data_IF_994642208155
#
_entry.id   IF_994642208155
#
_cell.length_a   1.000
_cell.length_b   1.000
_cell.length_c   1.000
_cell.angle_alpha   90.00
_cell.angle_beta   90.00
_cell.angle_gamma   90.00
#
_symmetry.space_group_name_H-M   'P 1'
#
loop_
_entity.id
_entity.type
_entity.pdbx_description
1 polymer ?
#
# COMPACT_ATOMS: atom_id res chain seq x y z
N UNK A 1 1.06 11.91 -1.82
CA UNK A 1 1.10 10.97 -1.28
C UNK A 1 -0.32 11.60 -0.35
N UNK A 2 -1.48 10.07 -0.03
CA UNK A 2 -2.79 10.06 0.59
C UNK A 2 -2.81 9.52 1.51
N UNK A 3 -3.67 9.52 2.45
CA UNK A 3 -3.42 8.95 3.68
C UNK A 3 -4.69 7.35 3.11
N UNK A 4 -3.50 6.41 3.51
CA UNK A 4 -4.50 5.25 3.48
C UNK A 4 -4.44 4.24 5.04
N UNK A 5 -5.85 3.52 5.50
CA UNK A 5 -6.03 3.13 6.50
C UNK A 5 -6.24 1.29 6.31
N UNK A 6 -5.47 1.06 7.05
CA UNK A 6 -5.36 -0.39 7.28
C UNK A 6 -6.12 -0.88 8.55
N UNK A 7 -6.22 -2.57 8.06
CA UNK A 7 -6.99 -3.06 9.12
C UNK A 7 -6.93 -4.26 9.26
N UNK A 8 -6.44 -4.92 10.59
CA UNK A 8 -5.86 -6.44 10.50
C UNK A 8 -6.60 -6.68 11.73
N UNK A 9 -7.77 -7.49 11.62
CA UNK A 9 -8.16 -8.28 12.90
C UNK A 9 -8.73 -6.94 13.76
N UNK A 10 -8.69 -6.61 15.04
CA UNK A 10 -8.72 -5.15 15.91
C UNK A 10 -7.78 -4.49 15.91
N UNK A 11 -6.88 -4.83 14.90
CA UNK A 11 -6.02 -3.40 14.80
C UNK A 11 -6.22 -3.08 13.57
N UNK A 12 -5.69 -1.15 13.92
CA UNK A 12 -5.48 -0.57 12.70
C UNK A 12 -4.61 0.45 13.05
N UNK A 13 -4.22 1.39 11.24
CA UNK A 13 -3.44 2.26 11.43
C UNK A 13 -3.44 3.13 9.92
N UNK A 14 -3.31 4.11 10.38
CA UNK A 14 -3.24 5.32 9.09
C UNK A 14 -1.92 5.67 8.79
N UNK A 15 -1.32 5.65 7.26
CA UNK A 15 0.05 6.09 7.16
C UNK A 15 -0.35 6.66 5.96
N UNK A 16 1.07 8.32 5.09
CA UNK A 16 0.62 8.51 3.78
C UNK A 16 1.76 7.76 2.68
N UNK A 17 1.19 7.16 1.68
CA UNK A 17 1.83 5.84 0.78
C UNK A 17 1.51 6.84 -0.38
N UNK A 18 2.43 7.16 -1.03
CA UNK A 18 3.01 7.84 -2.53
C UNK A 18 2.16 6.26 -3.52
N UNK A 19 1.35 7.13 -4.35
CA UNK A 19 0.48 6.46 -5.13
C UNK A 19 1.51 6.36 -6.56
N UNK A 20 1.36 5.24 -7.03
CA UNK A 20 2.75 4.74 -7.62
C UNK A 20 2.21 3.69 -8.52
N UNK A 21 1.68 4.05 -9.79
CA UNK A 21 0.98 3.09 -10.95
C UNK A 21 1.84 1.87 -11.13
N UNK A 22 2.79 2.31 -11.02
CA UNK A 22 4.46 1.74 -11.81
C UNK A 22 4.60 0.51 -10.90
N UNK A 23 4.59 0.62 -9.45
CA UNK A 23 4.19 -0.38 -8.48
C UNK A 23 3.70 -1.51 -8.65
N UNK A 24 3.78 -2.69 -8.95
CA UNK A 24 2.54 -3.51 -9.18
C UNK A 24 2.46 -4.30 -7.88
N UNK A 25 3.19 -3.83 -6.59
CA UNK A 25 2.49 -4.54 -5.22
C UNK A 25 2.62 -3.29 -4.64
N UNK A 26 1.46 -3.22 -3.67
CA UNK A 26 1.48 -2.09 -2.14
C UNK A 26 2.68 -2.50 -1.52
N UNK A 27 3.66 -1.52 -0.90
CA UNK A 27 4.21 -1.67 -0.07
C UNK A 27 3.61 -0.59 1.47
N UNK A 28 4.21 -1.47 1.94
CA UNK A 28 3.91 -0.67 3.61
C UNK A 28 5.33 -0.53 4.77
N UNK A 29 5.68 0.27 5.67
CA UNK A 29 6.84 0.36 6.48
C UNK A 29 6.43 -0.89 7.50
N UNK A 30 7.84 -1.16 8.29
CA UNK A 30 7.55 -1.61 9.38
C UNK A 30 6.59 -1.18 10.67
N UNK A 31 7.01 0.00 10.60
CA UNK A 31 5.76 0.18 11.70
C UNK A 31 4.36 0.57 10.84
N UNK A 32 4.42 0.31 9.64
CA UNK A 32 2.57 -0.25 9.65
C UNK A 32 2.14 -1.33 9.59
N UNK A 33 3.24 -2.86 9.34
CA UNK A 33 3.16 -4.59 9.48
C UNK A 33 3.31 -4.32 11.10
N UNK A 34 4.11 -3.53 11.80
CA UNK A 34 3.57 -4.10 13.20
C UNK A 34 2.75 -3.38 14.00
N UNK A 35 2.26 -2.00 13.79
CA UNK A 35 0.94 -1.97 14.08
C UNK A 35 -0.13 -2.71 13.57
N UNK A 36 -0.28 -3.59 12.59
CA UNK A 36 -1.07 -4.56 12.33
C UNK A 36 -0.89 -5.37 12.65
N UNK A 37 0.07 -5.83 13.22
CA UNK A 37 1.16 -7.28 13.87
C UNK A 37 0.52 -8.17 12.81
N UNK A 38 1.05 -7.79 11.66
CA UNK A 38 1.27 -8.47 10.53
C UNK A 38 2.26 -9.45 10.53
N UNK A 39 1.51 -10.93 10.81
CA UNK A 39 2.50 -12.23 10.45
C UNK A 39 3.38 -11.94 9.36
N UNK A 40 4.80 -12.32 8.99
CA UNK A 40 5.04 -12.54 7.85
C UNK A 40 5.08 -13.55 7.34
N UNK A 41 4.58 -13.09 5.94
CA UNK A 41 4.33 -14.88 5.09
C UNK A 41 5.06 -15.50 4.15
N UNK A 42 6.27 -14.90 5.00
CA UNK A 42 7.56 -15.41 3.94
C UNK A 42 8.27 -14.46 3.48
N UNK A 43 9.45 -14.80 2.75
CA UNK A 43 10.11 -13.47 2.07
C UNK A 43 9.93 -13.41 0.27
N UNK A 44 9.85 -12.79 -0.51
CA UNK A 44 9.56 -12.37 -2.31
C UNK A 44 10.77 -11.82 -2.54
N UNK A 45 11.19 -12.81 -3.53
CA UNK A 45 12.18 -11.77 -4.50
C UNK A 45 11.87 -10.84 -5.49
N UNK A 46 12.03 -9.39 -5.32
CA UNK A 46 12.03 -8.47 -6.36
C UNK A 46 12.80 -7.95 -7.07
N UNK A 47 12.55 -8.03 -8.01
CA UNK A 47 14.30 -7.26 -9.22
C UNK A 47 13.47 -5.88 -9.09
N UNK A 48 14.67 -5.34 -8.63
CA UNK A 48 14.50 -3.57 -9.10
C UNK A 48 16.47 -2.81 -9.50
N UNK A 49 16.07 -1.66 -9.50
CA UNK A 49 17.14 -1.17 -9.66
C UNK A 49 18.72 -1.27 -9.40
N UNK A 50 18.58 -1.92 -7.83
CA UNK A 50 19.64 -2.46 -7.21
C UNK A 50 20.07 -4.10 -7.61
N UNK A 51 18.88 -4.67 -8.57
CA UNK A 51 19.61 -6.24 -8.97
C UNK A 51 18.37 -6.90 -7.96
N UNK A 52 18.41 -8.23 -7.66
CA UNK A 52 17.34 -9.04 -6.94
C UNK A 52 17.37 -8.45 -5.07
N UNK A 53 16.36 -8.28 -4.72
CA UNK A 53 16.54 -8.20 -2.81
C UNK A 53 15.36 -9.09 -2.58
N UNK A 54 15.11 -9.53 -1.47
CA UNK A 54 14.49 -10.27 -0.60
C UNK A 54 13.60 -9.39 0.11
N UNK A 55 11.94 -9.08 0.13
CA UNK A 55 10.84 -8.25 0.81
C UNK A 55 10.32 -9.54 1.43
N UNK A 56 9.89 -9.17 2.67
CA UNK A 56 8.89 -9.41 3.48
C UNK A 56 7.43 -9.46 2.78
N UNK A 57 6.42 -10.22 3.00
CA UNK A 57 5.25 -9.84 2.51
C UNK A 57 3.95 -10.75 3.84
N UNK A 58 2.97 -9.29 3.87
CA UNK A 58 2.13 -10.44 4.76
C UNK A 58 0.95 -10.23 4.13
N UNK A 59 -0.07 -10.51 4.75
CA UNK A 59 -1.85 -10.43 4.32
C UNK A 59 -2.14 -9.42 5.19
N UNK A 60 -3.26 -7.94 4.37
CA UNK A 60 -4.26 -7.11 5.43
C UNK A 60 -5.29 -7.19 5.00
N UNK A 61 -5.62 -7.41 6.20
CA UNK A 61 -7.70 -7.85 6.07
C UNK A 61 -8.21 -6.92 5.08
N UNK A 62 -7.98 -5.80 5.19
CA UNK A 62 -8.53 -4.20 4.52
C UNK A 62 -7.82 -3.01 4.36
N UNK A 63 -7.62 -2.45 3.34
CA UNK A 63 -6.91 -1.92 3.10
C UNK A 63 -7.62 -0.53 2.62
N UNK A 64 -7.96 1.35 2.86
CA UNK A 64 -9.14 1.81 2.74
C UNK A 64 -8.14 2.98 2.21
N UNK A 65 -8.71 3.55 0.92
CA UNK A 65 -8.13 5.45 0.74
C UNK A 65 -9.97 5.66 0.11
N UNK A 66 -10.10 7.00 1.34
CA UNK A 66 -11.67 7.73 1.26
C UNK A 66 -12.26 6.22 1.01
N UNK A 67 -13.36 6.37 0.15
CA UNK A 67 -14.33 5.20 0.62
C UNK A 67 -14.15 4.18 -0.45
N UNK A 68 -12.92 4.06 -0.96
CA UNK A 68 -12.45 2.54 -1.80
C UNK A 68 -11.32 2.13 -0.86
N UNK A 69 -11.98 0.68 -0.85
CA UNK A 69 -11.73 -0.38 -0.10
C UNK A 69 -11.60 -1.71 -0.56
N UNK A 70 -10.34 -2.67 -0.30
CA UNK A 70 -9.87 -3.53 -0.81
C UNK A 70 -9.70 -4.70 0.40
N UNK A 71 -10.00 -5.68 -0.12
CA UNK A 71 -9.74 -6.70 1.57
C UNK A 71 -9.33 -7.94 1.29
N UNK A 72 -8.62 -8.46 2.25
CA UNK A 72 -7.38 -9.43 2.14
C UNK A 72 -6.41 -9.14 0.57
N UNK A 73 -5.47 -8.25 0.76
CA UNK A 73 -4.47 -7.84 -0.25
C UNK A 73 -3.03 -8.28 0.67
N UNK A 74 -2.57 -9.00 -0.04
CA UNK A 74 -0.87 -9.58 0.24
C UNK A 74 -0.17 -7.65 -0.07
N UNK A 75 0.76 -7.11 0.78
CA UNK A 75 1.61 -6.14 0.88
C UNK A 75 3.16 -6.64 0.84
N UNK A 76 3.67 -5.93 0.37
CA UNK A 76 5.12 -5.89 1.25
C UNK A 76 5.56 -5.21 1.52
N UNK A 77 6.56 -5.93 2.66
CA UNK A 77 6.87 -5.21 3.84
C UNK A 77 8.35 -4.55 3.21
N UNK A 78 8.89 -2.74 3.44
CA UNK A 78 9.68 -2.46 3.84
C UNK A 78 10.21 -1.08 3.93
N UNK A 79 11.13 -0.78 4.89
CA UNK A 79 11.30 0.32 5.29
C UNK A 79 12.42 2.00 4.49
N UNK A 80 12.79 1.33 3.30
CA UNK A 80 13.75 2.01 2.45
C UNK A 80 12.95 3.10 1.87
N UNK A 81 11.56 3.27 1.53
CA UNK A 81 10.84 4.30 1.60
C UNK A 81 10.64 5.39 2.62
N UNK A 82 10.83 5.44 3.91
CA UNK A 82 10.83 6.33 4.85
C UNK A 82 11.49 7.57 4.24
N UNK A 83 12.76 7.02 3.87
CA UNK A 83 13.33 8.02 3.50
C UNK A 83 13.77 9.11 2.17
N UNK A 84 12.14 9.11 1.47
CA UNK A 84 11.46 10.03 0.66
C UNK A 84 10.53 10.69 1.47
N UNK A 85 9.82 10.49 3.15
CA UNK A 85 9.17 11.40 3.79
C UNK A 85 7.74 10.92 3.49
N UNK A 86 7.69 9.33 3.35
CA UNK A 86 5.77 8.45 2.87
C UNK A 86 6.72 7.46 3.76
N UNK A 87 5.55 6.79 4.13
CA UNK A 87 5.65 5.02 4.56
C UNK A 87 5.03 3.97 3.39
N UNK A 88 5.08 4.31 2.36
CA UNK A 88 5.15 3.19 1.27
C UNK A 88 4.49 4.23 0.14
N UNK A 89 4.21 3.10 -0.65
CA UNK A 89 3.35 2.71 -2.26
C UNK A 89 2.45 2.45 -2.26
N UNK A 90 1.05 3.06 -3.04
CA UNK A 90 0.05 2.26 -3.10
C UNK A 90 0.02 2.18 -4.55
N UNK A 91 0.22 0.82 -4.82
CA UNK A 91 0.54 -0.16 -5.86
C UNK A 91 -0.67 -0.50 -6.92
N UNK A 92 -0.63 -0.81 -8.31
CA UNK A 92 -1.18 -0.89 -9.02
C UNK A 92 -2.52 -2.36 -8.52
N UNK A 93 -1.71 -3.11 -7.53
CA UNK A 93 -2.56 -3.91 -7.09
C UNK A 93 -3.72 -3.28 -6.60
N UNK A 94 -3.91 -2.32 -5.63
CA UNK A 94 -4.67 -1.46 -5.58
C UNK A 94 -5.63 -0.56 -6.49
N UNK A 95 -4.61 0.28 -6.74
CA UNK A 95 -5.17 1.39 -7.96
C UNK A 95 -6.02 0.47 -9.18
N UNK A 96 -5.52 -0.35 -9.95
CA UNK A 96 -5.96 -1.33 -11.15
C UNK A 96 -7.06 -1.72 -10.69
N UNK A 97 -7.83 -1.91 -9.06
CA UNK A 97 -8.74 -1.88 -9.54
C UNK A 97 -10.18 -0.83 -9.71
N UNK A 98 -9.63 0.05 -9.75
CA UNK A 98 -10.35 1.27 -9.58
C UNK A 98 -10.40 2.27 -10.59
N UNK A 99 -11.51 2.85 -11.50
CA UNK A 99 -11.22 3.84 -11.99
C UNK A 99 -10.59 5.30 -11.83
N UNK A 100 -9.37 5.93 -12.42
CA UNK A 100 -8.83 6.88 -11.22
C UNK A 100 -9.00 7.63 -11.85
N UNK A 101 -9.24 9.09 -11.30
CA UNK A 101 -9.29 10.65 -11.98
C UNK A 101 -8.55 11.44 -11.08
N UNK A 102 -8.12 12.67 -11.27
CA UNK A 102 -7.41 13.82 -10.29
C UNK A 102 -8.25 14.73 -10.47
N UNK A 103 -8.56 15.38 -9.42
CA UNK A 103 -9.73 17.22 -9.35
C UNK A 103 -8.64 17.68 -9.05
N UNK A 104 -8.28 18.52 -10.01
CA UNK A 104 -6.88 19.03 -10.08
C UNK A 104 -7.73 20.54 -9.41
N UNK A 105 -8.58 20.92 -9.19
CA UNK A 105 -9.08 21.99 -8.40
C UNK A 105 -8.81 22.34 -7.25
N UNK A 106 -9.35 20.86 -6.31
CA UNK A 106 -9.70 20.19 -5.10
C UNK A 106 -8.40 19.66 -4.48
N UNK A 107 -7.39 19.02 -5.50
CA UNK A 107 -6.15 18.42 -5.71
C UNK A 107 -6.32 17.18 -4.85
N UNK A 108 -7.25 16.24 -5.06
CA UNK A 108 -8.39 15.33 -4.58
C UNK A 108 -7.77 14.16 -5.70
N UNK A 109 -7.83 12.95 -5.28
CA UNK A 109 -8.08 11.85 -6.31
C UNK A 109 -8.72 10.85 -5.86
N UNK A 110 -10.04 10.90 -6.88
CA UNK A 110 -10.73 10.38 -7.26
C UNK A 110 -11.08 9.02 -7.50
N UNK A 111 -11.34 7.77 -6.93
CA UNK A 111 -11.24 5.94 -6.86
C UNK A 111 -12.77 5.93 -7.24
N UNK A 112 -13.24 5.58 -8.24
CA UNK A 112 -14.18 5.00 -8.48
C UNK A 112 -14.02 3.25 -8.76
N UNK A 113 -14.86 2.39 -8.05
CA UNK A 113 -14.51 0.90 -8.58
C UNK A 113 -15.17 0.81 -9.86
N UNK A 114 -14.57 -0.45 -10.72
CA UNK A 114 -14.37 -0.95 -12.30
C UNK A 114 -15.54 -2.07 -11.87
N UNK A 115 -16.49 -1.70 -12.79
CA UNK A 115 -17.45 -2.78 -12.68
C UNK A 115 -16.95 -4.32 -13.51
#
# INVERSE_FOLDING_TARGET
VVPVTFKNGNSSTTGYLAVDTGAAQTMVSKRIARDLRLLSMGSQKRVGIGGVVNVDVGLVEAIRVGRAEIKNMQVSIHDRIMELGYEGLLGFDFLGRFQMSVDSDKQVLVLTPRK
#
